data_IF_674612672929
#
_entry.id   IF_674612672929
#
_cell.length_a   1.000
_cell.length_b   1.000
_cell.length_c   1.000
_cell.angle_alpha   90.00
_cell.angle_beta   90.00
_cell.angle_gamma   90.00
#
_symmetry.space_group_name_H-M   'P 1'
#
loop_
_entity.id
_entity.type
_entity.pdbx_description
1 polymer ?
#
# COMPACT_ATOMS: atom_id res chain seq x y z
N UNK A 1 -13.61 8.92 -4.34
CA UNK A 1 -12.01 8.61 -3.79
C UNK A 1 -12.17 6.98 -3.87
N UNK A 2 -12.41 6.74 -2.81
CA UNK A 2 -12.13 5.40 -1.94
C UNK A 2 -13.03 4.30 -2.82
N UNK A 3 -13.94 4.51 -3.45
CA UNK A 3 -14.73 3.74 -4.42
C UNK A 3 -13.66 3.63 -6.05
N UNK A 4 -13.43 4.58 -6.54
CA UNK A 4 -12.76 5.05 -7.39
C UNK A 4 -11.11 4.05 -7.49
N UNK A 5 -11.11 4.06 -6.04
CA UNK A 5 -9.74 3.91 -6.10
C UNK A 5 -9.24 1.93 -5.57
N UNK A 6 -10.99 1.51 -5.68
CA UNK A 6 -11.10 0.19 -5.46
C UNK A 6 -11.23 -0.19 -6.88
N UNK A 7 -12.23 0.62 -7.77
CA UNK A 7 -12.04 0.18 -8.97
C UNK A 7 -10.85 0.30 -9.60
N UNK A 8 -9.71 1.23 -9.20
CA UNK A 8 -8.49 1.31 -10.37
C UNK A 8 -7.89 0.30 -9.73
N UNK A 9 -7.41 -0.21 -8.60
CA UNK A 9 -6.69 -1.55 -7.95
C UNK A 9 -7.34 -2.62 -8.74
N UNK A 10 -8.54 -2.77 -8.38
CA UNK A 10 -9.66 -3.86 -9.19
C UNK A 10 -8.54 -4.32 -10.86
N UNK A 11 -9.15 -3.22 -11.67
CA UNK A 11 -8.11 -3.34 -12.44
C UNK A 11 -6.96 -3.36 -12.80
N UNK A 12 -6.36 -3.06 -12.11
CA UNK A 12 -4.58 -2.85 -12.16
C UNK A 12 -4.27 -4.63 -11.44
N UNK A 13 -5.13 -5.06 -10.76
CA UNK A 13 -4.63 -6.47 -10.26
C UNK A 13 -5.29 -7.59 -11.33
N UNK A 14 -6.49 -7.62 -12.48
CA UNK A 14 -6.78 -7.99 -13.27
C UNK A 14 -5.70 -7.74 -14.48
N UNK A 15 -5.64 -6.45 -14.90
CA UNK A 15 -4.43 -6.53 -15.87
C UNK A 15 -3.06 -7.54 -15.73
N UNK A 16 -2.55 -7.16 -14.55
CA UNK A 16 -1.10 -8.11 -13.83
C UNK A 16 -0.92 -9.58 -13.75
N UNK A 17 -2.14 -9.56 -12.92
CA UNK A 17 -2.28 -11.03 -12.00
C UNK A 17 -3.70 -11.28 -12.99
N UNK A 18 -4.85 -11.32 -13.57
CA UNK A 18 -5.65 -11.84 -13.97
C UNK A 18 -6.75 -11.94 -12.76
N UNK A 19 -6.50 -11.36 -11.97
CA UNK A 19 -7.13 -11.38 -10.84
C UNK A 19 -8.56 -10.64 -10.63
N UNK A 20 -9.64 -11.16 -11.39
CA UNK A 20 -11.10 -10.29 -10.94
C UNK A 20 -10.93 -10.10 -9.19
N UNK A 21 -11.64 -8.38 -9.07
CA UNK A 21 -11.88 -8.38 -7.65
C UNK A 21 -13.32 -7.17 -8.15
N UNK A 22 -13.94 -7.54 -7.04
CA UNK A 22 -15.31 -6.23 -7.13
C UNK A 22 -15.08 -6.03 -5.08
N UNK A 23 -15.92 -5.16 -4.96
CA UNK A 23 -16.19 -4.62 -3.91
C UNK A 23 -17.10 -5.34 -2.84
N UNK A 24 -17.61 -6.57 -3.03
CA UNK A 24 -17.76 -7.41 -2.38
C UNK A 24 -16.78 -8.31 -1.67
N UNK A 25 -15.70 -8.15 -2.19
CA UNK A 25 -14.63 -8.97 -2.14
C UNK A 25 -13.43 -8.07 -1.00
N UNK A 26 -14.30 -7.28 -0.65
CA UNK A 26 -13.05 -5.99 0.09
C UNK A 26 -14.04 -5.94 1.29
N UNK A 27 -13.40 -6.09 2.36
CA UNK A 27 -14.14 -5.77 4.03
C UNK A 27 -13.39 -4.37 4.37
N UNK A 28 -14.43 -3.23 4.32
CA UNK A 28 -14.12 -2.13 4.37
C UNK A 28 -14.13 -1.66 6.01
N UNK A 29 -13.07 -1.15 6.44
CA UNK A 29 -13.13 -1.11 7.80
C UNK A 29 -13.18 0.81 8.00
N UNK A 30 -13.70 1.59 9.00
CA UNK A 30 -13.60 2.92 9.55
C UNK A 30 -13.25 3.19 10.66
N UNK A 31 -12.43 4.14 11.07
CA UNK A 31 -12.34 4.98 12.47
C UNK A 31 -12.01 5.99 11.81
N UNK A 32 -12.71 6.97 11.22
CA UNK A 32 -12.77 8.60 10.55
C UNK A 32 -13.43 9.20 12.24
N UNK A 33 -12.31 10.61 11.87
CA UNK A 33 -12.80 11.59 12.84
C UNK A 33 -13.45 12.70 12.71
N UNK A 34 -14.13 13.42 12.47
CA UNK A 34 -14.65 14.77 12.00
C UNK A 34 -13.00 15.68 11.66
N UNK A 35 -11.83 15.03 12.59
CA UNK A 35 -10.40 15.87 12.01
C UNK A 35 -9.81 14.97 10.64
N UNK A 36 -10.10 13.94 10.53
CA UNK A 36 -9.43 12.63 9.80
C UNK A 36 -10.17 11.54 9.26
N UNK A 37 -10.32 11.69 7.74
CA UNK A 37 -10.71 10.52 7.22
C UNK A 37 -9.26 9.48 7.50
N UNK A 38 -9.74 8.07 8.01
CA UNK A 38 -8.80 7.12 8.09
C UNK A 38 -9.67 5.31 8.15
N UNK A 39 -9.42 5.13 7.02
CA UNK A 39 -10.20 3.60 6.32
C UNK A 39 -9.24 2.62 6.25
N UNK A 40 -9.46 1.18 6.33
CA UNK A 40 -8.62 0.41 6.23
C UNK A 40 -9.24 -0.62 4.79
N UNK A 41 -8.44 -0.84 4.03
CA UNK A 41 -9.15 -1.67 3.15
C UNK A 41 -8.33 -3.03 2.90
N UNK A 42 -9.07 -4.39 2.83
CA UNK A 42 -8.77 -5.87 3.07
C UNK A 42 -9.06 -6.23 2.07
N UNK A 43 -8.33 -6.63 0.94
CA UNK A 43 -8.91 -7.49 -0.44
C UNK A 43 -9.15 -9.02 0.25
N UNK A 44 -10.18 -9.44 -0.28
CA UNK A 44 -9.98 -10.60 0.14
C UNK A 44 -10.16 -11.76 -0.94
N UNK A 45 -9.14 -11.47 -1.82
CA UNK A 45 -9.02 -12.23 -2.57
C UNK A 45 -9.16 -13.98 -3.14
N UNK A 46 -10.20 -14.42 -3.89
CA UNK A 46 -10.48 -15.44 -4.06
C UNK A 46 -8.67 -16.29 -4.67
N UNK A 47 -8.66 -17.59 -3.95
CA UNK A 47 -7.69 -18.22 -4.44
C UNK A 47 -6.16 -17.61 -4.55
N UNK A 48 -6.29 -16.01 -4.38
CA UNK A 48 -4.65 -15.23 -4.46
C UNK A 48 -4.23 -14.84 -3.74
N UNK A 49 -3.18 -14.64 -3.15
CA UNK A 49 -2.39 -13.73 -2.12
C UNK A 49 -1.06 -12.94 -2.85
N UNK A 50 -0.72 -12.00 -2.00
CA UNK A 50 0.93 -11.75 -2.39
C UNK A 50 1.63 -12.52 -1.46
N UNK A 51 2.65 -12.63 -1.98
CA UNK A 51 4.07 -13.59 -1.33
C UNK A 51 4.04 -13.07 -0.09
N UNK A 52 3.74 -11.56 0.05
CA UNK A 52 4.11 -10.62 1.51
C UNK A 52 3.79 -9.68 1.68
N UNK A 53 3.64 -8.11 2.28
CA UNK A 53 3.21 -6.92 2.27
C UNK A 53 4.05 -6.35 1.84
N UNK A 54 5.51 -6.93 1.84
CA UNK A 54 6.56 -5.79 0.65
C UNK A 54 6.21 -5.87 -1.07
N UNK A 55 5.99 -7.03 -1.50
CA UNK A 55 4.83 -6.93 -2.56
C UNK A 55 3.71 -6.35 -3.14
N UNK A 56 3.38 -6.39 -1.89
CA UNK A 56 2.00 -5.37 -2.05
C UNK A 56 2.10 -4.03 -2.34
N UNK A 57 3.24 -3.34 -1.58
CA UNK A 57 4.07 -2.11 -1.37
C UNK A 57 4.37 -1.70 -2.55
N UNK A 58 5.18 -2.84 -3.51
CA UNK A 58 6.20 -2.42 -4.61
C UNK A 58 4.79 -2.57 -5.62
N UNK A 59 4.15 -3.17 -5.81
CA UNK A 59 2.60 -3.19 -6.48
C UNK A 59 1.93 -2.27 -6.56
N UNK A 60 1.65 -1.71 -5.39
CA UNK A 60 1.11 -0.24 -5.30
C UNK A 60 1.62 0.98 -5.59
N UNK A 61 3.26 0.90 -5.38
CA UNK A 61 4.36 1.99 -6.21
C UNK A 61 4.34 1.76 -7.32
N UNK A 62 4.22 0.76 -8.29
CA UNK A 62 4.54 0.85 -9.40
C UNK A 62 3.17 1.41 -9.86
N UNK A 63 2.12 1.03 -9.79
CA UNK A 63 0.63 1.35 -9.98
C UNK A 63 0.56 3.01 -10.06
N UNK A 64 0.69 3.38 -8.80
CA UNK A 64 0.45 4.60 -8.28
C UNK A 64 1.57 5.85 -8.76
N UNK A 65 2.54 4.98 -9.77
CA UNK A 65 3.52 6.25 -9.81
C UNK A 65 3.34 7.51 -10.36
N UNK A 66 2.40 7.90 -11.15
CA UNK A 66 2.20 9.12 -11.62
C UNK A 66 1.55 9.47 -10.63
N UNK A 67 0.65 9.11 -9.67
CA UNK A 67 0.53 10.06 -8.52
C UNK A 67 1.49 10.32 -7.34
N UNK A 68 2.31 9.40 -7.02
CA UNK A 68 3.51 10.04 -6.40
C UNK A 68 4.09 10.94 -7.38
N UNK A 69 4.54 10.71 -8.58
CA UNK A 69 5.30 12.09 -9.46
C UNK A 69 4.47 13.52 -9.38
N UNK A 70 3.18 13.35 -9.01
CA UNK A 70 2.28 14.80 -8.44
C UNK A 70 2.15 15.49 -7.51
N UNK A 71 3.27 14.71 -6.24
CA UNK A 71 3.35 14.78 -4.99
C UNK A 71 4.75 15.23 -4.79
N UNK A 72 5.27 15.20 -5.89
CA UNK A 72 7.34 15.70 -5.73
C UNK A 72 6.94 16.88 -6.54
N UNK A 73 6.52 16.92 -7.56
CA UNK A 73 6.45 18.33 -7.94
C UNK A 73 5.93 19.65 -7.29
N UNK A 74 7.08 20.34 -6.53
CA UNK A 74 6.88 21.83 -5.79
C UNK A 74 6.93 22.71 -6.15
N UNK A 75 7.94 22.96 -7.68
CA UNK A 75 8.29 24.58 -8.26
C UNK A 75 7.14 24.91 -9.50
N UNK A 76 7.21 26.33 -9.08
CA UNK A 76 6.29 27.03 -10.19
C UNK A 76 4.93 26.64 -10.33
N UNK A 77 4.23 27.76 -9.16
CA UNK A 77 2.92 28.69 -9.22
C UNK A 77 3.19 30.00 -8.95
N UNK A 78 3.70 30.96 -9.02
CA UNK A 78 3.70 32.36 -9.27
C UNK A 78 2.71 32.51 -9.96
N UNK A 79 1.49 33.15 -9.29
CA UNK A 79 0.42 33.90 -10.12
C UNK A 79 0.54 34.73 -10.43
N UNK A 80 1.15 35.69 -11.91
CA UNK A 80 0.83 36.32 -12.69
C UNK A 80 0.77 36.12 -14.04
N UNK A 81 0.09 35.65 -14.63
CA UNK A 81 -0.45 35.58 -15.94
C UNK A 81 -1.71 34.60 -16.35
N UNK A 82 -2.76 35.51 -16.19
CA UNK A 82 -4.06 35.46 -16.77
C UNK A 82 -4.18 36.20 -18.26
N UNK A 83 -3.82 35.36 -19.40
CA UNK A 83 -5.09 35.35 -20.47
C UNK A 83 -4.18 34.37 -21.45
N UNK A 84 -5.67 33.76 -21.91
CA UNK A 84 -5.99 33.16 -23.39
C UNK A 84 -5.38 32.30 -24.13
N UNK A 85 -6.44 31.51 -24.24
CA UNK A 85 -6.11 30.44 -25.74
C UNK A 85 -5.52 29.21 -25.53
N UNK A 86 -6.58 28.29 -25.49
CA UNK A 86 -6.23 27.18 -25.50
C UNK A 86 -5.34 26.78 -27.33
N UNK A 87 -4.78 25.00 -27.17
CA UNK A 87 -4.28 24.13 -28.22
C UNK A 87 -2.96 24.09 -27.93
N UNK A 88 -2.83 22.78 -27.56
CA UNK A 88 -1.78 21.66 -28.21
C UNK A 88 -0.36 22.62 -28.72
N UNK A 89 0.22 22.28 -28.17
CA UNK A 89 1.90 22.14 -28.09
C UNK A 89 2.61 20.95 -28.60
N UNK A 90 2.68 20.73 -29.93
CA UNK A 90 3.78 20.38 -30.14
C UNK A 90 4.67 21.31 -30.60
N UNK A 91 5.93 21.15 -30.10
CA UNK A 91 7.27 22.06 -30.30
C UNK A 91 8.79 21.21 -30.31
N UNK A 92 8.97 21.05 -31.61
CA UNK A 92 10.48 20.90 -31.70
C UNK A 92 11.34 21.90 -31.11
N UNK A 93 12.53 21.72 -30.58
CA UNK A 93 13.68 22.44 -30.40
C UNK A 93 14.41 22.53 -31.01
N UNK A 94 14.75 23.57 -31.76
CA UNK A 94 16.16 24.12 -32.57
C UNK A 94 17.21 24.37 -31.33
N UNK A 95 18.03 23.58 -32.00
CA UNK A 95 19.48 23.84 -30.88
C UNK A 95 20.32 24.47 -31.77
N UNK A 96 20.69 25.49 -32.19
CA UNK A 96 22.16 26.22 -32.48
C UNK A 96 22.02 27.56 -31.41
N UNK A 97 22.85 27.54 -30.01
CA UNK A 97 24.49 27.40 -30.28
C UNK A 97 24.71 27.10 -29.05
N UNK A 98 26.12 26.17 -28.94
CA UNK A 98 27.18 26.21 -28.11
C UNK A 98 27.18 24.32 -27.48
N UNK A 99 28.15 24.00 -28.90
CA UNK A 99 28.97 22.61 -28.66
C UNK A 99 30.11 22.96 -27.77
N UNK A 100 30.27 21.83 -26.73
CA UNK A 100 31.00 20.75 -27.17
C UNK A 100 30.85 19.89 -25.67
N UNK A 101 30.79 18.80 -25.45
CA UNK A 101 31.61 17.42 -25.54
C UNK A 101 30.41 16.20 -25.09
N UNK A 102 29.83 15.81 -25.60
CA UNK A 102 30.05 14.29 -26.01
C UNK A 102 29.45 13.22 -24.98
N UNK A 103 28.98 12.36 -25.42
CA UNK A 103 28.88 10.96 -25.21
C UNK A 103 27.78 10.24 -23.95
N UNK A 104 27.77 10.91 -23.14
CA UNK A 104 26.72 10.76 -21.47
C UNK A 104 25.10 10.60 -21.90
N UNK A 105 24.35 10.92 -22.75
CA UNK A 105 23.48 11.27 -22.78
C UNK A 105 22.15 10.41 -23.67
N UNK A 106 23.05 10.01 -24.69
CA UNK A 106 22.16 9.36 -25.78
C UNK A 106 21.92 8.03 -25.55
N UNK A 107 22.57 6.93 -23.91
CA UNK A 107 22.43 5.90 -23.70
C UNK A 107 21.15 5.81 -22.74
N UNK A 108 20.91 6.84 -21.83
CA UNK A 108 19.86 7.21 -21.19
C UNK A 108 18.53 7.02 -21.72
N UNK A 109 18.55 7.43 -22.96
CA UNK A 109 16.89 7.58 -23.71
C UNK A 109 16.71 6.37 -24.43
N UNK A 110 18.09 5.68 -24.79
CA UNK A 110 17.56 4.33 -25.77
C UNK A 110 17.09 2.99 -24.70
N UNK A 111 18.07 3.05 -23.62
CA UNK A 111 17.60 2.07 -22.70
C UNK A 111 16.05 2.17 -22.14
N UNK A 112 15.59 3.10 -21.49
CA UNK A 112 13.97 3.30 -21.34
C UNK A 112 12.91 2.73 -22.01
N UNK A 113 13.40 2.73 -23.64
CA UNK A 113 12.92 2.31 -24.81
C UNK A 113 12.83 0.79 -25.00
N UNK A 114 14.18 0.30 -24.38
CA UNK A 114 13.97 -1.06 -24.98
C UNK A 114 13.67 -2.75 -23.98
N UNK A 115 13.22 -2.09 -22.77
CA UNK A 115 12.90 -3.06 -21.48
C UNK A 115 11.52 -3.60 -21.54
N UNK A 116 10.51 -2.92 -22.40
CA UNK A 116 9.10 -2.75 -22.58
C UNK A 116 8.53 -4.08 -23.51
N UNK A 117 8.90 -5.48 -23.45
CA UNK A 117 8.43 -6.41 -24.20
C UNK A 117 8.66 -7.33 -23.54
N UNK A 118 7.43 -8.11 -22.43
CA UNK A 118 6.96 -8.87 -23.12
C UNK A 118 5.26 -9.00 -22.82
N UNK A 119 4.65 -7.62 -23.49
CA UNK A 119 2.70 -7.83 -22.91
C UNK A 119 2.39 -8.60 -24.27
N UNK A 120 1.60 -9.31 -24.55
CA UNK A 120 1.22 -9.61 -25.90
C UNK A 120 0.62 -8.13 -26.76
N UNK A 121 0.35 -8.39 -27.71
CA UNK A 121 0.43 -7.29 -28.51
C UNK A 121 -1.65 -7.66 -28.30
N UNK A 122 -2.06 -6.92 -28.17
CA UNK A 122 -3.36 -6.96 -28.42
C UNK A 122 -3.78 -5.15 -27.76
N UNK A 123 -3.48 -4.28 -29.01
CA UNK A 123 -3.56 -2.60 -29.09
C UNK A 123 -4.50 -2.39 -28.13
N UNK A 124 -4.71 -0.81 -27.19
CA UNK A 124 -5.40 0.13 -26.97
C UNK A 124 -4.40 0.87 -26.36
N UNK A 125 -4.73 2.33 -27.36
CA UNK A 125 -3.73 3.08 -26.90
C UNK A 125 -4.02 3.42 -25.45
N UNK A 126 -2.52 3.46 -24.29
CA UNK A 126 -2.50 3.55 -23.21
C UNK A 126 -2.68 5.02 -22.66
N UNK A 127 -3.81 5.71 -22.51
CA UNK A 127 -3.62 6.79 -21.80
C UNK A 127 -3.03 6.33 -20.64
N UNK A 128 -2.61 7.13 -20.15
CA UNK A 128 -1.62 7.35 -18.81
C UNK A 128 -2.99 7.48 -17.84
N UNK A 129 -3.57 6.96 -16.97
CA UNK A 129 -4.87 6.80 -16.05
C UNK A 129 -4.49 8.37 -15.24
N UNK A 130 -5.50 9.32 -15.25
CA UNK A 130 -5.01 10.25 -14.69
C UNK A 130 -5.29 9.95 -12.88
N UNK A 131 -4.66 9.82 -12.04
CA UNK A 131 -4.65 9.76 -11.12
C UNK A 131 -4.63 10.73 -10.01
N UNK A 132 -4.87 12.06 -10.25
CA UNK A 132 -4.76 13.29 -10.00
C UNK A 132 -6.16 13.49 -8.62
N UNK A 133 -6.97 12.51 -8.41
CA UNK A 133 -8.17 12.04 -7.11
C UNK A 133 -7.45 11.40 -6.49
N UNK A 134 -6.05 11.17 -6.40
CA UNK A 134 -5.82 10.52 -4.97
C UNK A 134 -4.84 11.38 -4.47
N UNK A 135 -4.78 12.68 -5.02
CA UNK A 135 -3.84 13.74 -4.08
C UNK A 135 -4.72 14.45 -3.71
N UNK A 136 -4.58 14.43 -1.36
CA UNK A 136 -4.74 15.42 -1.11
C UNK A 136 -3.75 16.42 -0.59
N UNK A 137 -4.48 17.55 0.72
CA UNK A 137 -3.51 18.14 1.42
C UNK A 137 -3.52 17.80 2.71
N UNK A 138 -2.03 17.54 3.14
CA UNK A 138 -1.89 17.11 4.60
C UNK A 138 -1.90 17.92 5.09
N UNK A 139 -1.35 18.14 6.66
CA UNK A 139 -1.62 19.34 7.70
C UNK A 139 -1.30 20.66 7.11
N UNK A 140 0.01 20.74 6.71
CA UNK A 140 0.70 22.21 6.55
C UNK A 140 0.72 21.99 4.38
N UNK A 141 -0.60 21.63 3.87
CA UNK A 141 -0.44 22.40 2.98
C UNK A 141 0.28 21.84 1.77
N UNK A 142 0.77 20.34 1.98
CA UNK A 142 1.97 20.22 1.48
C UNK A 142 1.00 18.71 0.68
N UNK A 143 1.10 18.74 -0.76
CA UNK A 143 0.79 17.35 -1.80
C UNK A 143 0.56 16.41 -0.80
N UNK A 144 0.01 15.24 -0.30
CA UNK A 144 0.65 13.85 -0.27
C UNK A 144 -0.57 12.93 -0.88
N UNK A 145 -0.55 11.95 -1.04
CA UNK A 145 -1.26 10.13 -1.18
C UNK A 145 -1.84 10.56 -0.30
N UNK A 146 -3.11 10.02 -0.62
CA UNK A 146 -4.72 9.49 -0.20
C UNK A 146 -4.36 8.06 0.29
N UNK A 147 -3.56 7.07 -0.06
CA UNK A 147 -3.02 6.26 -0.11
C UNK A 147 -1.85 5.86 0.88
N UNK A 148 -1.47 5.06 2.01
CA UNK A 148 -0.47 5.29 3.14
C UNK A 148 0.35 4.16 2.48
N UNK A 149 1.14 4.70 2.09
CA UNK A 149 2.56 3.58 1.20
C UNK A 149 3.41 3.31 2.22
N UNK A 150 3.54 3.88 3.50
CA UNK A 150 4.33 3.81 4.46
C UNK A 150 3.88 2.30 5.26
N UNK A 151 2.87 1.64 5.36
CA UNK A 151 2.28 0.52 6.21
C UNK A 151 2.89 -0.85 5.21
N UNK A 152 3.15 -0.81 4.33
CA UNK A 152 4.24 -2.04 3.96
C UNK A 152 5.94 -2.58 3.87
N UNK A 153 5.96 -2.18 5.45
CA UNK A 153 7.10 -2.30 6.16
C UNK A 153 7.48 -4.14 7.10
N UNK A 154 8.54 -4.10 6.68
CA UNK A 154 8.90 -5.74 7.63
C UNK A 154 8.03 -5.63 8.57
N UNK A 155 7.61 -6.55 9.40
CA UNK A 155 6.66 -6.96 10.54
C UNK A 155 5.84 -5.59 11.06
N UNK A 156 4.91 -5.10 9.98
CA UNK A 156 3.83 -3.96 10.09
C UNK A 156 3.15 -4.59 11.13
N UNK A 157 2.82 -3.73 12.31
CA UNK A 157 1.70 -3.76 13.01
C UNK A 157 0.55 -3.37 12.24
N UNK A 158 -0.53 -3.83 12.10
CA UNK A 158 -1.96 -3.42 11.81
C UNK A 158 -3.25 -3.60 13.25
N UNK A 159 -3.92 -2.66 12.84
CA UNK A 159 -4.35 -2.19 14.29
C UNK A 159 -5.43 -3.48 14.16
N UNK A 160 -5.91 -3.88 14.74
CA UNK A 160 -7.50 -5.40 14.87
C UNK A 160 -9.11 -4.40 14.87
N UNK A 161 -10.04 -5.19 14.11
CA UNK A 161 -11.32 -5.09 13.94
C UNK A 161 -11.35 -5.21 15.63
N UNK A 162 -12.30 -3.67 15.88
CA UNK A 162 -13.02 -3.71 17.21
C UNK A 162 -11.82 -2.48 17.97
N UNK A 163 -10.73 -2.38 17.48
CA UNK A 163 -9.53 -2.00 18.48
C UNK A 163 -9.59 -0.58 18.04
N UNK A 164 -9.51 0.61 19.16
CA UNK A 164 -8.99 2.07 18.99
C UNK A 164 -7.46 1.90 19.18
N UNK A 165 -6.75 2.76 18.78
CA UNK A 165 -5.45 3.19 19.30
C UNK A 165 -5.39 3.75 21.14
N UNK A 166 -4.09 3.47 21.33
CA UNK A 166 -3.74 4.13 22.77
C UNK A 166 -4.47 5.31 23.50
N UNK A 167 -4.90 5.62 24.28
CA UNK A 167 -5.68 7.19 24.47
C UNK A 167 -6.26 7.24 23.37
N UNK A 168 -6.91 6.44 22.33
CA UNK A 168 -8.24 7.28 21.96
C UNK A 168 -9.19 6.31 22.06
N UNK A 169 -10.75 6.67 21.48
CA UNK A 169 -11.88 5.95 21.91
C UNK A 169 -12.35 5.88 20.81
N UNK A 170 -11.85 6.03 19.60
CA UNK A 170 -12.10 5.96 18.20
C UNK A 170 -11.98 4.25 17.54
N UNK A 171 -12.80 3.74 17.54
CA UNK A 171 -12.88 1.72 17.25
C UNK A 171 -12.63 1.74 15.54
N UNK A 172 -11.51 1.11 15.18
CA UNK A 172 -11.78 0.19 13.87
C UNK A 172 -13.13 -0.25 13.91
N UNK A 173 -13.96 -0.01 13.38
CA UNK A 173 -15.24 -0.87 12.84
C UNK A 173 -15.41 -0.89 11.57
N UNK A 174 -16.60 -2.48 11.14
CA UNK A 174 -17.25 -2.22 9.57
C UNK A 174 -17.49 -0.81 9.03
N UNK A 175 -17.30 0.13 7.99
CA UNK A 175 -17.83 1.17 7.96
C UNK A 175 -19.07 0.82 6.96
N UNK A 176 -20.24 2.30 7.07
CA UNK A 176 -21.14 1.87 6.59
C UNK A 176 -21.45 1.32 5.30
N UNK A 177 -20.64 1.72 4.29
CA UNK A 177 -20.91 1.38 3.13
C UNK A 177 -19.81 0.51 2.34
N UNK A 178 -19.59 -0.35 3.25
CA UNK A 178 -18.93 -1.67 3.11
C UNK A 178 -20.03 -2.91 2.27
N UNK A 179 -19.47 -3.40 1.28
CA UNK A 179 -20.13 -4.53 0.43
C UNK A 179 -19.83 -5.87 0.95
N UNK A 180 -18.57 -5.92 1.48
CA UNK A 180 -18.05 -7.41 2.18
C UNK A 180 -19.00 -7.94 3.02
N UNK A 181 -19.56 -9.09 2.86
CA UNK A 181 -20.55 -10.03 3.80
C UNK A 181 -19.87 -11.65 4.04
N UNK A 182 -19.16 -11.87 5.03
CA UNK A 182 -17.98 -12.70 5.24
C UNK A 182 -19.04 -14.21 4.76
N UNK A 183 -18.61 -15.38 4.26
CA UNK A 183 -19.77 -16.74 3.99
C UNK A 183 -20.14 -16.98 5.47
N UNK A 184 -21.35 -17.32 6.29
CA UNK A 184 -21.54 -18.03 7.05
C UNK A 184 -21.08 -19.35 7.08
N UNK A 185 -20.33 -19.54 7.84
CA UNK A 185 -19.61 -20.95 8.82
C UNK A 185 -20.42 -21.92 10.04
N UNK A 186 -20.64 -22.63 9.92
CA UNK A 186 -21.67 -23.19 10.40
C UNK A 186 -20.64 -23.39 12.22
N UNK A 187 -21.14 -22.66 13.25
CA UNK A 187 -20.58 -22.99 14.75
C UNK A 187 -19.86 -21.52 15.12
N UNK A 188 -20.21 -20.44 14.00
CA UNK A 188 -19.29 -19.28 14.59
C UNK A 188 -20.12 -17.83 14.22
N UNK A 189 -19.73 -16.92 15.16
CA UNK A 189 -21.25 -15.52 15.12
C UNK A 189 -20.48 -14.79 14.07
N UNK A 190 -21.07 -13.60 13.03
CA UNK A 190 -20.97 -12.55 12.39
C UNK A 190 -19.64 -12.12 12.90
N UNK A 191 -19.00 -11.91 14.11
CA UNK A 191 -18.44 -10.96 14.91
C UNK A 191 -17.12 -11.50 13.93
N UNK A 192 -16.92 -12.56 14.83
CA UNK A 192 -15.83 -13.64 14.48
C UNK A 192 -15.21 -13.75 13.16
N UNK A 193 -16.68 -14.21 11.97
CA UNK A 193 -16.37 -14.19 10.99
C UNK A 193 -15.23 -12.81 10.30
N UNK A 194 -15.97 -11.78 11.01
CA UNK A 194 -15.21 -10.13 10.20
C UNK A 194 -14.34 -10.01 11.22
N UNK A 195 -13.63 -10.16 12.37
CA UNK A 195 -12.62 -10.25 12.92
C UNK A 195 -11.31 -11.60 11.98
N UNK A 196 -11.84 -12.68 11.60
CA UNK A 196 -11.23 -13.39 10.93
C UNK A 196 -10.78 -12.89 9.52
N UNK A 197 -12.12 -12.55 8.99
CA UNK A 197 -11.52 -11.45 7.76
C UNK A 197 -10.71 -10.66 7.32
N UNK A 198 -10.55 -9.52 9.03
CA UNK A 198 -9.61 -8.85 9.36
C UNK A 198 -8.28 -8.85 9.26
N UNK A 199 -7.88 -10.50 9.53
CA UNK A 199 -6.53 -10.45 9.76
C UNK A 199 -5.73 -10.52 8.58
N UNK A 200 -4.82 -9.39 8.41
CA UNK A 200 -4.02 -9.28 6.82
C UNK A 200 -3.31 -10.80 6.87
N UNK A 201 -2.56 -11.61 7.59
CA UNK A 201 -2.40 -12.71 7.60
C UNK A 201 -3.02 -14.20 7.38
N UNK A 202 -4.65 -14.01 7.43
CA UNK A 202 -4.93 -14.94 7.89
C UNK A 202 -5.54 -15.22 6.21
N UNK A 203 -4.79 -15.61 5.42
CA UNK A 203 -4.42 -16.12 4.02
C UNK A 203 -5.62 -17.70 4.19
N UNK A 204 -6.00 -17.76 3.45
CA UNK A 204 -7.24 -19.25 2.94
C UNK A 204 -6.27 -19.87 1.96
N UNK A 205 -5.74 -20.44 2.51
CA UNK A 205 -4.96 -21.66 1.65
C UNK A 205 -5.74 -22.71 0.38
N UNK A 206 -5.54 -22.71 -0.20
CA UNK A 206 -5.98 -23.43 -1.45
C UNK A 206 -5.22 -24.83 -2.06
N UNK A 207 -5.38 -25.63 -3.12
CA UNK A 207 -4.43 -25.81 -3.95
C UNK A 207 -4.25 -25.70 -5.13
N UNK A 208 -5.30 -24.36 -5.28
CA UNK A 208 -5.08 -23.59 -6.73
C UNK A 208 -4.45 -22.41 -6.33
N UNK A 209 -4.01 -21.40 -4.87
CA UNK A 209 -3.54 -20.67 -4.16
C UNK A 209 -2.85 -19.96 -5.23
N UNK A 210 -2.81 -18.95 -5.98
CA UNK A 210 -2.49 -17.86 -7.17
C UNK A 210 -1.04 -16.97 -5.89
N UNK A 211 0.33 -16.91 -5.85
CA UNK A 211 1.16 -16.51 -5.06
C UNK A 211 1.63 -15.22 -5.67
N UNK A 212 0.97 -13.76 -5.62
CA UNK A 212 1.72 -12.82 -6.41
C UNK A 212 2.57 -11.78 -5.79
N UNK A 213 3.48 -12.13 -6.77
CA UNK A 213 4.98 -10.97 -6.91
C UNK A 213 4.76 -9.89 -7.51
N UNK A 214 5.59 -8.84 -6.65
CA UNK A 214 6.15 -7.69 -7.65
C UNK A 214 6.64 -7.27 -6.87
N UNK A 215 8.11 -7.12 -7.66
CA UNK A 215 9.74 -6.91 -7.22
C UNK A 215 9.80 -5.36 -7.62
N UNK A 216 10.61 -5.00 -6.82
CA UNK A 216 10.72 -3.46 -7.35
C UNK A 216 12.11 -3.61 -8.51
N UNK A 217 11.33 -2.93 -9.68
CA UNK A 217 12.44 -2.25 -10.44
C UNK A 217 13.53 -1.39 -10.50
N UNK A 218 13.53 -0.92 -8.87
CA UNK A 218 14.96 -0.33 -8.61
C UNK A 218 16.27 -0.50 -7.80
N UNK A 219 15.70 -2.12 -7.43
CA UNK A 219 17.37 -2.91 -6.78
C UNK A 219 17.63 -3.66 -7.69
N UNK A 220 18.08 -2.86 -9.10
CA UNK A 220 19.36 -3.85 -9.92
C UNK A 220 20.41 -2.28 -9.68
N UNK A 221 21.02 -3.08 -8.07
CA UNK A 221 22.76 -2.20 -7.79
C UNK A 221 22.63 -0.61 -7.55
N UNK A 222 22.51 -0.95 -6.25
CA UNK A 222 23.69 0.65 -5.57
C UNK A 222 23.44 0.03 -4.45
N UNK A 223 24.64 0.12 -3.84
CA UNK A 223 24.95 -0.12 -2.65
C UNK A 223 24.77 1.06 -1.53
N UNK A 224 23.47 0.91 -0.70
CA UNK A 224 23.03 1.70 0.02
C UNK A 224 24.77 2.56 0.96
N UNK A 225 24.84 3.82 0.71
CA UNK A 225 25.53 4.55 1.74
C UNK A 225 24.64 4.78 2.68
N UNK A 226 24.99 4.46 4.01
CA UNK A 226 24.19 4.50 5.65
C UNK A 226 24.60 6.13 5.56
N UNK A 227 23.35 7.22 5.17
CA UNK A 227 23.27 8.14 6.41
C UNK A 227 22.21 7.92 6.94
N UNK A 228 22.97 7.77 8.39
CA UNK A 228 21.75 7.83 9.65
C UNK A 228 21.26 9.00 9.75
N UNK A 229 20.35 9.38 9.04
CA UNK A 229 19.60 10.90 9.89
C UNK A 229 19.11 10.88 10.98
N UNK A 230 19.78 11.25 12.43
CA UNK A 230 19.53 11.38 13.30
C UNK A 230 18.08 12.13 13.57
N UNK A 231 16.90 11.81 13.19
CA UNK A 231 15.51 12.32 13.75
C UNK A 231 15.90 11.88 15.26
N UNK A 232 15.87 13.21 16.42
CA UNK A 232 15.37 13.21 17.53
C UNK A 232 13.83 12.88 17.35
N UNK A 233 13.46 11.86 17.75
CA UNK A 233 12.07 11.40 18.10
C UNK A 233 11.87 11.51 19.65
N UNK A 234 11.29 12.65 20.34
CA UNK A 234 10.80 12.62 21.71
C UNK A 234 9.64 11.86 21.00
N UNK A 235 9.60 10.34 21.62
CA UNK A 235 8.40 9.67 21.45
C UNK A 235 8.45 7.79 22.49
N UNK A 236 8.00 8.25 23.59
CA UNK A 236 7.87 7.01 24.56
C UNK A 236 8.74 5.49 24.09
N UNK A 237 9.74 5.63 24.87
CA UNK A 237 10.56 4.33 24.67
C UNK A 237 9.67 3.18 24.46
N UNK A 238 10.46 2.23 23.32
CA UNK A 238 9.27 0.89 22.92
C UNK A 238 9.27 0.08 24.53
N UNK A 239 8.14 -0.26 24.30
CA UNK A 239 7.80 -1.01 25.69
C UNK A 239 8.24 -2.54 25.41
N UNK A 240 9.57 -2.92 25.72
CA UNK A 240 9.82 -4.48 25.40
C UNK A 240 10.20 -5.15 26.53
N UNK A 241 9.67 -6.54 26.79
CA UNK A 241 10.38 -7.22 27.86
C UNK A 241 10.44 -8.97 27.37
N UNK A 242 11.14 -9.54 28.36
CA UNK A 242 11.20 -11.12 27.88
C UNK A 242 10.53 -11.84 28.96
N UNK A 243 9.80 -12.78 28.41
CA UNK A 243 9.03 -14.14 29.38
C UNK A 243 7.77 -13.64 29.23
N UNK A 244 7.12 -12.63 30.18
CA UNK A 244 5.51 -12.66 30.33
C UNK A 244 5.52 -10.54 30.40
N UNK A 245 4.59 -10.86 28.98
CA UNK A 245 3.92 -9.50 28.41
C UNK A 245 2.99 -8.71 29.16
N UNK A 246 2.79 -7.41 28.90
CA UNK A 246 1.47 -7.12 30.41
C UNK A 246 0.21 -7.55 29.94
N UNK A 247 -0.39 -8.64 28.82
CA UNK A 247 -1.39 -9.32 28.77
C UNK A 247 -1.45 -10.51 28.53
N UNK A 248 -1.57 -10.88 30.19
CA UNK A 248 -1.40 -12.45 30.48
C UNK A 248 -2.24 -13.73 29.75
N UNK A 249 -3.63 -12.74 29.55
CA UNK A 249 -4.42 -13.58 29.36
C UNK A 249 -3.85 -14.51 27.42
N UNK A 250 -3.44 -13.53 27.00
CA UNK A 250 -2.93 -13.42 25.20
C UNK A 250 -1.55 -14.31 25.45
N UNK A 251 -0.75 -14.45 26.61
CA UNK A 251 0.65 -14.92 26.86
C UNK A 251 0.03 -16.72 26.61
N UNK A 252 -0.96 -16.79 27.80
CA UNK A 252 -1.66 -17.75 28.32
C UNK A 252 -2.35 -18.93 26.84
N UNK A 253 -2.96 -17.77 25.99
CA UNK A 253 -3.38 -18.59 24.55
C UNK A 253 -2.36 -18.50 23.92
N UNK A 254 -0.93 -17.70 23.58
CA UNK A 254 -0.26 -18.21 22.73
C UNK A 254 0.69 -19.77 23.59
N UNK A 255 0.58 -19.39 25.03
CA UNK A 255 1.32 -20.65 25.49
C UNK A 255 0.68 -22.50 25.25
N UNK A 256 -0.97 -22.12 25.18
CA UNK A 256 -1.99 -23.24 24.71
C UNK A 256 -1.77 -24.01 23.22
N UNK A 257 -1.72 -22.79 22.42
CA UNK A 257 -1.34 -23.03 20.50
C UNK A 257 0.27 -23.52 20.93
N UNK A 258 0.64 -23.23 21.39
CA UNK A 258 2.39 -23.46 21.37
C UNK A 258 3.24 -24.99 22.01
N UNK A 259 2.31 -25.28 22.80
CA UNK A 259 2.05 -26.54 23.73
C UNK A 259 1.55 -27.69 23.06
N UNK A 260 1.04 -27.87 22.08
CA UNK A 260 0.27 -28.81 21.83
C UNK A 260 1.33 -29.93 20.88
N UNK A 261 0.76 -31.17 21.03
CA UNK A 261 1.34 -32.44 19.69
C UNK A 261 2.53 -32.52 20.39
N UNK A 262 3.59 -32.51 21.53
CA UNK A 262 4.69 -32.94 21.28
C UNK A 262 5.62 -31.92 21.08
N UNK A 263 5.30 -30.13 20.64
CA UNK A 263 5.82 -29.13 20.14
C UNK A 263 5.91 -28.52 21.78
N UNK A 264 7.46 -27.67 21.98
CA UNK A 264 7.62 -27.09 23.23
C UNK A 264 7.87 -25.37 22.68
N UNK A 265 6.96 -24.95 22.69
CA UNK A 265 7.52 -23.56 22.34
C UNK A 265 7.79 -22.40 23.57
N UNK A 266 8.41 -21.64 23.81
CA UNK A 266 7.85 -19.97 24.84
C UNK A 266 7.93 -18.84 24.07
N UNK A 267 7.38 -17.88 24.83
CA UNK A 267 7.70 -16.11 24.13
C UNK A 267 8.71 -15.67 24.99
N UNK A 268 10.00 -15.70 23.86
CA UNK A 268 11.24 -14.94 23.98
C UNK A 268 11.34 -14.15 24.14
N UNK A 269 10.61 -12.64 23.32
CA UNK A 269 10.28 -11.68 23.54
C UNK A 269 9.14 -11.03 23.08
N UNK A 270 8.46 -10.07 23.71
CA UNK A 270 7.62 -9.33 23.38
C UNK A 270 8.00 -7.71 23.29
N UNK A 271 7.39 -7.11 22.20
CA UNK A 271 7.36 -5.36 22.19
C UNK A 271 6.27 -4.89 21.44
N UNK A 272 5.88 -3.77 22.26
CA UNK A 272 4.61 -3.08 21.84
C UNK A 272 5.70 -1.72 21.43
N UNK A 273 5.10 -1.31 20.36
CA UNK A 273 5.31 -0.16 19.43
C UNK A 273 4.91 1.21 19.47
#
# INVERSE_FOLDING_TARGET
MVADLIKFIGRKLDEYYEIKCSAENILKLDSSTEEKYSCHLIFLLENAAFKNNIHIGNFLRTIMQPAILLTKNKDAMDPQNINSVGRCYKTTIDLSTYLENDSLVKDVCQNLKLNSYKISEKGTSEENPDLSFLIVNGKQGEKQLFVDLGVYTKNRNFRLYMSSKAGRTVILNIAEDNKFVPKPVNNSCKDQQYFLSSLICNVRFSDCLKILSCDNQEHAREPSLYLEDKISRSCLAPIEGCHCSPYPEIDNFVHTLIKKENVQGGIRRWNYF
#
